data_IF_551662299499
#
_entry.id   IF_551662299499
#
_cell.length_a   1.000
_cell.length_b   1.000
_cell.length_c   1.000
_cell.angle_alpha   90.00
_cell.angle_beta   90.00
_cell.angle_gamma   90.00
#
_symmetry.space_group_name_H-M   'P 1'
#
loop_
_entity.id
_entity.type
_entity.pdbx_description
1 polymer ?
#
# COMPACT_ATOMS: atom_id res chain seq x y z
N UNK A 1 -0.31 -10.15 70.27
CA UNK A 1 -0.02 -8.89 69.34
C UNK A 1 0.64 -9.77 68.14
N UNK A 2 0.73 -9.36 66.95
CA UNK A 2 1.20 -9.55 65.75
C UNK A 2 1.25 -10.72 65.11
N UNK A 3 0.81 -11.11 64.42
CA UNK A 3 0.42 -10.80 62.71
C UNK A 3 -0.14 -10.91 61.60
N UNK A 4 -1.54 -10.24 61.44
CA UNK A 4 -1.73 -11.33 60.01
C UNK A 4 -0.78 -11.30 59.04
N UNK A 5 -0.32 -11.92 58.20
CA UNK A 5 0.05 -12.13 57.34
C UNK A 5 -0.87 -12.40 55.46
N UNK A 6 -1.41 -11.42 55.03
CA UNK A 6 -2.43 -11.24 54.19
C UNK A 6 -1.43 -11.76 52.58
N UNK A 7 -1.65 -13.15 52.34
CA UNK A 7 -0.77 -13.65 50.79
C UNK A 7 -1.71 -13.05 49.80
N UNK A 8 -1.80 -11.63 49.22
CA UNK A 8 -2.41 -11.20 47.95
C UNK A 8 -1.64 -11.64 46.98
N UNK A 9 -2.36 -12.65 46.78
CA UNK A 9 -2.41 -12.90 44.75
C UNK A 9 -2.20 -11.60 44.00
N UNK A 10 -1.20 -11.75 43.17
CA UNK A 10 -0.50 -10.67 42.19
C UNK A 10 -0.63 -11.52 40.83
N UNK A 11 -1.62 -11.68 40.65
CA UNK A 11 -1.87 -11.98 38.99
C UNK A 11 -1.27 -10.95 37.87
N UNK A 12 -0.66 -11.03 37.50
CA UNK A 12 0.53 -10.29 36.43
C UNK A 12 -0.59 -10.78 35.34
N UNK A 13 -1.55 -10.40 34.48
CA UNK A 13 -2.51 -10.21 33.15
C UNK A 13 -2.09 -9.29 32.62
N UNK A 14 -0.76 -9.86 31.78
CA UNK A 14 -0.67 -9.52 30.34
C UNK A 14 -1.20 -9.22 29.97
N UNK A 15 -1.79 -8.40 28.98
CA UNK A 15 -2.92 -7.78 28.85
C UNK A 15 -1.81 -7.43 27.15
N UNK A 16 -1.74 -8.70 26.71
CA UNK A 16 -1.41 -8.56 24.89
C UNK A 16 -2.14 -7.97 24.09
N UNK A 17 -1.94 -6.74 23.69
CA UNK A 17 -2.73 -5.96 22.96
C UNK A 17 -2.46 -6.21 21.44
N UNK A 18 -3.31 -7.61 20.96
CA UNK A 18 -3.29 -7.88 19.55
C UNK A 18 -3.42 -6.69 18.92
N UNK A 19 -1.94 -6.03 18.37
CA UNK A 19 -2.10 -4.86 17.13
C UNK A 19 -2.56 -5.31 15.81
N UNK A 20 -3.52 -4.57 15.48
CA UNK A 20 -4.49 -5.48 14.24
C UNK A 20 -3.20 -4.88 13.37
N UNK A 21 -2.97 -5.96 12.52
CA UNK A 21 -1.98 -5.73 11.30
C UNK A 21 -2.69 -5.06 10.25
N UNK A 22 -1.94 -3.61 9.97
CA UNK A 22 -2.21 -3.17 9.04
C UNK A 22 -2.64 -4.01 7.72
N UNK A 23 -3.61 -4.11 6.91
CA UNK A 23 -3.39 -4.74 5.29
C UNK A 23 -3.95 -3.92 4.53
N UNK A 24 -3.96 -3.94 3.45
CA UNK A 24 -4.32 -3.30 1.94
C UNK A 24 -5.47 -3.78 1.21
N UNK A 25 -6.34 -2.99 1.31
CA UNK A 25 -7.72 -3.31 0.94
C UNK A 25 -7.46 -3.54 -0.59
N UNK A 26 -7.89 -4.23 -1.51
CA UNK A 26 -7.96 -4.21 -3.14
C UNK A 26 -9.47 -4.66 -3.36
N UNK A 27 -10.17 -3.81 -4.14
CA UNK A 27 -11.75 -3.90 -4.10
C UNK A 27 -11.82 -3.05 -5.56
N UNK A 28 -13.33 -3.33 -5.84
CA UNK A 28 -14.08 -2.65 -7.14
C UNK A 28 -14.51 -3.36 -8.57
N UNK A 29 -13.52 -3.12 -9.69
CA UNK A 29 -13.97 -3.84 -10.83
C UNK A 29 -12.35 -4.67 -11.07
N UNK A 30 -12.59 -6.06 -10.11
CA UNK A 30 -11.25 -6.98 -9.81
C UNK A 30 -12.08 -8.09 -9.55
N UNK A 31 -11.35 -9.15 -10.43
CA UNK A 31 -12.10 -10.84 -10.05
C UNK A 31 -12.19 -10.96 -8.91
N UNK A 32 -11.11 -10.87 -7.90
CA UNK A 32 -10.99 -11.02 -6.49
C UNK A 32 -10.46 -9.75 -5.80
N UNK A 33 -12.08 -9.81 -4.76
CA UNK A 33 -11.18 -8.62 -3.64
C UNK A 33 -10.35 -9.14 -2.82
N UNK A 34 -9.03 -8.10 -2.13
CA UNK A 34 -7.77 -8.72 -1.40
C UNK A 34 -7.68 -7.74 -0.47
N UNK A 35 -7.65 -8.44 0.77
CA UNK A 35 -6.89 -7.92 2.15
C UNK A 35 -4.85 -8.25 2.29
N UNK A 36 -4.09 -7.26 1.71
CA UNK A 36 -3.36 -8.04 1.51
C UNK A 36 -2.31 -7.81 3.01
N UNK A 37 -2.00 -8.41 3.39
CA UNK A 37 -1.18 -8.27 5.01
C UNK A 37 0.21 -8.56 4.68
N UNK A 38 1.10 -8.19 5.64
CA UNK A 38 2.32 -8.19 5.95
C UNK A 38 3.03 -9.56 5.08
N UNK A 39 2.75 -10.40 5.63
CA UNK A 39 2.76 -12.06 5.34
C UNK A 39 2.65 -12.10 3.48
N UNK A 40 1.56 -11.40 3.00
CA UNK A 40 0.99 -11.75 1.79
C UNK A 40 2.64 -10.59 0.65
N UNK A 41 2.62 -9.58 1.47
CA UNK A 41 3.72 -8.62 1.17
C UNK A 41 4.93 -9.50 0.51
N UNK A 42 5.22 -10.47 1.99
CA UNK A 42 6.70 -11.36 2.30
C UNK A 42 6.90 -12.12 0.61
N UNK A 43 5.66 -12.72 0.27
CA UNK A 43 5.79 -13.69 -0.97
C UNK A 43 5.86 -13.63 -1.91
N UNK A 44 5.41 -12.08 -2.28
CA UNK A 44 5.50 -11.07 -3.59
C UNK A 44 6.85 -10.80 -3.77
N UNK A 45 7.06 -10.72 -5.36
CA UNK A 45 8.53 -9.78 -5.80
C UNK A 45 8.65 -9.03 -5.47
N UNK A 46 9.14 -8.44 -4.69
CA UNK A 46 10.00 -7.14 -4.30
C UNK A 46 10.51 -6.35 -5.29
N UNK A 47 10.52 -5.07 -5.83
CA UNK A 47 11.00 -4.49 -6.16
C UNK A 47 11.97 -2.87 -5.20
N UNK A 48 13.06 -2.21 -6.27
CA UNK A 48 13.08 -1.15 -5.81
C UNK A 48 13.28 0.19 -6.42
N UNK A 49 12.86 1.11 -6.39
CA UNK A 49 13.08 2.59 -7.06
C UNK A 49 13.16 3.61 -6.26
N UNK A 50 13.79 4.78 -7.22
CA UNK A 50 14.47 6.27 -6.51
C UNK A 50 13.28 6.98 -7.12
N UNK A 51 12.77 7.84 -5.88
CA UNK A 51 12.00 9.12 -6.15
C UNK A 51 12.51 10.03 -4.89
N UNK A 52 12.47 11.38 -5.07
CA UNK A 52 12.31 12.30 -4.38
C UNK A 52 11.46 12.51 -3.80
N UNK A 53 11.32 12.77 -2.41
CA UNK A 53 10.31 13.23 -1.41
C UNK A 53 9.57 14.92 -1.32
N UNK A 54 8.74 15.14 -0.91
CA UNK A 54 8.26 16.47 -0.74
C UNK A 54 9.37 17.69 -0.83
N UNK A 55 10.59 16.90 -0.21
CA UNK A 55 11.38 18.35 0.10
C UNK A 55 12.60 18.14 -1.06
N UNK A 56 12.53 17.46 -1.87
CA UNK A 56 13.03 17.22 -3.36
C UNK A 56 14.42 16.12 -2.82
N UNK A 57 14.64 16.15 -1.49
CA UNK A 57 15.56 14.82 -1.58
C UNK A 57 15.44 13.64 -1.84
N UNK A 58 16.52 12.83 -2.75
CA UNK A 58 16.37 11.58 -3.38
C UNK A 58 16.27 10.42 -2.36
N UNK A 59 15.63 9.25 -2.32
CA UNK A 59 15.39 8.30 -1.71
C UNK A 59 15.07 7.23 -2.36
N UNK A 60 15.64 6.01 -1.28
CA UNK A 60 15.00 4.81 -2.02
C UNK A 60 14.01 4.30 -1.48
N UNK A 61 13.22 3.44 -1.87
CA UNK A 61 11.91 2.43 -1.83
C UNK A 61 11.75 1.14 -2.38
N UNK A 62 11.29 0.73 -1.22
CA UNK A 62 11.46 -1.07 -1.45
C UNK A 62 9.94 -1.40 -1.06
N UNK A 63 9.39 -2.02 -2.21
CA UNK A 63 7.99 -2.64 -2.20
C UNK A 63 7.03 -3.63 -3.06
N UNK A 64 5.91 -3.61 -3.52
CA UNK A 64 5.95 -4.31 -4.71
C UNK A 64 5.34 -3.32 -5.40
N UNK A 65 5.47 -3.92 -6.99
CA UNK A 65 5.03 -3.23 -8.15
C UNK A 65 3.14 -3.04 -8.07
N UNK A 66 2.85 -1.89 -8.28
CA UNK A 66 1.33 -1.66 -8.44
C UNK A 66 0.29 -2.78 -9.43
N UNK A 67 1.35 -3.41 -10.36
CA UNK A 67 0.91 -4.32 -11.69
C UNK A 67 0.74 -5.66 -10.68
N UNK A 68 1.76 -5.73 -10.14
CA UNK A 68 1.72 -7.12 -9.74
C UNK A 68 0.81 -7.34 -8.48
N UNK A 69 -0.16 -6.11 -8.14
CA UNK A 69 -0.91 -6.53 -6.94
C UNK A 69 -2.45 -6.23 -8.10
N UNK A 70 -2.33 -5.19 -8.94
CA UNK A 70 -3.87 -5.91 -9.90
C UNK A 70 -3.49 -7.04 -10.73
N UNK A 71 -2.50 -7.36 -11.01
CA UNK A 71 -2.62 -8.77 -11.83
C UNK A 71 -3.26 -10.04 -10.66
N UNK A 72 -2.27 -9.89 -9.25
CA UNK A 72 -3.20 -10.61 -7.98
C UNK A 72 -4.73 -10.27 -7.93
N UNK A 73 -4.90 -9.39 -7.86
CA UNK A 73 -6.62 -8.85 -7.88
C UNK A 73 -7.63 -9.83 -9.01
N UNK A 74 -6.56 -10.15 -10.32
CA UNK A 74 -7.34 -10.04 -11.49
C UNK A 74 -8.27 -9.31 -12.14
N UNK A 75 -7.31 -7.93 -11.74
CA UNK A 75 -8.14 -6.55 -12.61
C UNK A 75 -7.63 -6.28 -14.13
N UNK A 76 -7.92 -6.16 -14.82
CA UNK A 76 -7.70 -5.70 -16.41
C UNK A 76 -6.52 -5.08 -16.57
N UNK A 77 -5.72 -6.25 -17.30
CA UNK A 77 -4.13 -5.43 -17.77
C UNK A 77 -3.82 -5.94 -18.92
N UNK A 78 -2.50 -5.40 -19.23
CA UNK A 78 -1.66 -6.29 -20.33
C UNK A 78 -2.62 -5.93 -21.69
N UNK A 79 -2.74 -7.12 -22.85
CA UNK A 79 -3.49 -7.40 -23.93
C UNK A 79 -4.69 -6.52 -23.51
N UNK A 80 -5.58 -6.95 -22.18
CA UNK A 80 -7.05 -6.68 -21.61
C UNK A 80 -6.96 -5.03 -22.03
N UNK A 81 -6.14 -4.88 -21.51
CA UNK A 81 -5.77 -2.87 -21.92
C UNK A 81 -6.32 -2.37 -23.34
N UNK A 82 -7.16 -2.47 -23.50
CA UNK A 82 -7.76 -1.96 -24.76
C UNK A 82 -9.34 -1.58 -25.28
N UNK A 83 -9.43 -0.43 -25.57
CA UNK A 83 -11.27 0.29 -26.26
C UNK A 83 -11.92 0.37 -24.93
N UNK A 84 -13.00 -0.15 -24.64
CA UNK A 84 -13.50 0.52 -23.34
C UNK A 84 -12.93 0.39 -21.98
N UNK A 85 -12.06 -0.52 -22.08
CA UNK A 85 -11.08 -0.85 -20.91
C UNK A 85 -10.07 -0.01 -20.49
N UNK A 86 -9.53 1.24 -21.16
CA UNK A 86 -9.01 2.19 -21.46
C UNK A 86 -9.35 3.57 -20.45
N UNK A 87 -10.82 3.09 -20.13
CA UNK A 87 -11.62 4.48 -18.98
C UNK A 87 -11.34 3.46 -17.85
N UNK A 88 -10.67 2.23 -17.31
CA UNK A 88 -10.42 1.79 -16.21
C UNK A 88 -9.34 2.44 -15.28
N UNK A 89 -9.40 2.69 -14.47
CA UNK A 89 -8.91 3.46 -13.10
C UNK A 89 -8.66 2.79 -11.79
N UNK A 90 -7.47 3.28 -11.04
CA UNK A 90 -7.14 2.64 -10.08
C UNK A 90 -7.56 4.26 -9.23
N UNK A 91 -8.77 4.28 -7.74
CA UNK A 91 -8.41 5.22 -6.85
C UNK A 91 -7.55 4.61 -5.74
N UNK A 92 -6.52 5.13 -5.22
CA UNK A 92 -5.83 5.29 -4.15
C UNK A 92 -6.67 5.67 -2.76
N UNK A 93 -7.03 5.25 -1.96
CA UNK A 93 -7.00 5.73 -0.78
C UNK A 93 -6.18 5.96 0.80
N UNK A 94 -6.37 7.34 0.94
CA UNK A 94 -4.91 6.96 2.47
C UNK A 94 -6.38 7.42 3.99
N UNK A 95 -5.59 7.15 4.75
CA UNK A 95 -5.96 6.96 6.14
C UNK A 95 -6.75 8.28 6.47
N UNK A 96 -6.01 9.90 5.70
CA UNK A 96 -6.20 10.76 6.10
C UNK A 96 -7.35 11.18 5.18
N UNK A 97 -7.93 10.39 4.29
CA UNK A 97 -8.97 11.02 3.38
C UNK A 97 -8.29 11.35 1.85
N UNK A 98 -7.12 11.23 2.08
CA UNK A 98 -6.48 11.94 0.78
C UNK A 98 -6.86 10.61 -0.30
N UNK A 99 -7.40 11.26 -1.61
CA UNK A 99 -6.85 10.54 -2.79
C UNK A 99 -6.45 11.02 -3.98
N UNK A 100 -5.90 9.89 -4.55
CA UNK A 100 -5.45 10.10 -6.32
C UNK A 100 -6.04 8.97 -7.24
N UNK A 101 -5.83 9.77 -8.44
CA UNK A 101 -6.22 8.40 -9.42
C UNK A 101 -5.21 8.30 -10.02
N UNK A 102 -5.34 7.09 -10.72
CA UNK A 102 -4.41 6.38 -12.08
C UNK A 102 -5.47 5.75 -12.97
N UNK A 103 -5.00 6.40 -14.08
CA UNK A 103 -4.95 5.29 -15.38
C UNK A 103 -4.86 3.80 -15.08
N UNK A 104 -5.39 2.41 -15.49
CA UNK A 104 -4.81 1.07 -15.63
C UNK A 104 -3.88 1.08 -16.52
N UNK A 105 -3.75 2.31 -17.79
CA UNK A 105 -2.69 2.30 -18.31
C UNK A 105 -1.18 2.62 -18.07
N UNK A 106 -1.58 3.90 -17.36
CA UNK A 106 -0.22 4.35 -16.24
C UNK A 106 0.51 3.24 -15.02
N UNK A 107 -0.43 2.15 -15.22
CA UNK A 107 0.50 1.04 -14.28
C UNK A 107 0.73 0.05 -14.74
N UNK A 108 0.65 -0.09 -15.74
CA UNK A 108 0.67 -1.74 -16.73
C UNK A 108 2.16 -1.14 -17.56
N UNK A 109 2.81 -2.29 -17.34
CA UNK A 109 4.34 -2.50 -18.04
C UNK A 109 4.36 -2.35 -19.66
N UNK A 110 3.07 -2.36 -20.19
CA UNK A 110 3.03 -2.77 -22.08
C UNK A 110 2.73 -1.16 -21.90
N UNK A 111 2.34 -0.33 -21.24
CA UNK A 111 2.10 1.31 -21.78
C UNK A 111 3.13 1.96 -21.29
N UNK A 112 3.81 1.53 -20.34
CA UNK A 112 5.02 2.40 -19.65
C UNK A 112 6.15 1.45 -18.93
N UNK A 113 7.55 1.90 -18.94
CA UNK A 113 8.65 1.88 -17.99
C UNK A 113 8.48 2.14 -16.68
N UNK A 114 7.52 2.91 -16.29
CA UNK A 114 7.26 3.62 -15.06
C UNK A 114 6.96 2.36 -13.91
N UNK A 115 7.85 1.59 -13.35
CA UNK A 115 7.22 1.14 -12.07
C UNK A 115 6.52 1.89 -10.62
N UNK A 116 5.61 2.31 -10.22
CA UNK A 116 4.65 2.58 -9.51
C UNK A 116 4.87 1.41 -8.21
N UNK A 117 5.30 1.85 -7.05
CA UNK A 117 5.20 0.52 -5.89
C UNK A 117 4.16 0.93 -4.95
N UNK A 118 3.13 0.19 -4.19
CA UNK A 118 3.43 0.05 -2.56
C UNK A 118 4.51 0.19 -2.01
N UNK A 119 5.33 0.87 -1.47
CA UNK A 119 5.85 0.85 -0.84
C UNK A 119 5.82 0.31 0.96
N UNK A 120 6.80 -0.16 1.68
CA UNK A 120 6.76 -0.51 3.27
C UNK A 120 8.21 -0.25 3.82
N UNK A 121 9.09 0.04 2.78
CA UNK A 121 10.28 0.87 3.74
C UNK A 121 11.10 1.79 2.16
N UNK A 122 12.04 2.51 2.98
CA UNK A 122 12.72 3.31 2.94
C UNK A 122 14.39 3.72 3.19
N UNK A 123 14.96 3.39 2.56
CA UNK A 123 16.28 3.60 2.59
C UNK A 123 16.81 1.99 3.10
N UNK A 124 16.12 1.31 3.07
CA UNK A 124 16.56 -0.02 4.05
C UNK A 124 15.78 -0.42 5.55
N UNK A 125 15.31 0.71 5.62
CA UNK A 125 14.07 0.86 6.67
C UNK A 125 13.20 0.63 6.69
N UNK A 126 12.01 0.54 7.60
CA UNK A 126 10.71 0.81 7.63
C UNK A 126 10.25 2.45 7.22
N UNK A 127 9.28 2.48 6.64
CA UNK A 127 8.63 3.80 6.73
C UNK A 127 9.02 4.76 8.18
N UNK A 128 9.02 5.68 8.07
CA UNK A 128 9.07 6.85 9.41
C UNK A 128 7.95 6.96 9.70
N UNK A 129 7.55 7.43 11.21
CA UNK A 129 6.42 7.74 11.21
C UNK A 129 5.55 8.97 10.54
N UNK A 130 4.40 8.58 10.57
CA UNK A 130 3.26 9.25 9.94
C UNK A 130 3.68 9.10 8.43
N UNK A 131 4.27 8.81 7.84
CA UNK A 131 4.81 8.10 6.20
C UNK A 131 3.95 6.37 6.06
N UNK A 132 4.33 5.47 6.55
CA UNK A 132 3.55 4.32 6.76
C UNK A 132 2.04 3.85 7.28
N UNK A 133 1.81 2.49 7.67
CA UNK A 133 2.70 1.53 6.91
C UNK A 133 3.00 1.47 5.61
N UNK A 134 2.08 2.10 4.80
CA UNK A 134 1.94 1.66 3.61
C UNK A 134 2.38 2.78 2.54
N UNK A 135 3.17 3.27 1.56
CA UNK A 135 3.18 4.38 0.88
C UNK A 135 3.12 4.21 -0.61
N UNK A 136 2.33 4.99 -1.08
CA UNK A 136 2.35 4.83 -2.84
C UNK A 136 3.66 5.84 -3.18
N UNK A 137 4.54 5.41 -3.98
CA UNK A 137 6.09 5.84 -4.41
C UNK A 137 5.68 6.13 -6.07
N UNK A 138 5.55 7.17 -6.74
CA UNK A 138 5.79 7.31 -7.98
C UNK A 138 6.71 7.68 -8.75
N UNK A 139 7.73 6.81 -9.11
CA UNK A 139 8.81 7.53 -9.49
C UNK A 139 8.42 8.15 -11.17
N UNK A 140 9.48 9.40 -11.15
CA UNK A 140 9.67 10.61 -12.18
C UNK A 140 8.61 11.49 -12.22
N UNK A 141 7.69 11.80 -11.20
CA UNK A 141 6.85 13.24 -11.17
C UNK A 141 8.03 14.27 -10.56
N UNK A 142 7.90 15.26 -11.18
CA UNK A 142 8.61 16.47 -10.66
C UNK A 142 7.58 16.79 -9.03
N UNK A 143 6.75 17.38 -9.17
CA UNK A 143 6.42 16.96 -7.57
C UNK A 143 5.45 15.94 -7.20
N UNK A 144 5.97 15.59 -5.95
CA UNK A 144 5.38 14.26 -5.67
C UNK A 144 3.85 13.96 -5.34
N UNK A 145 2.76 14.97 -5.49
CA UNK A 145 1.87 14.98 -4.91
C UNK A 145 1.08 13.68 -4.62
N UNK A 146 1.35 12.68 -5.98
CA UNK A 146 0.38 11.79 -5.41
C UNK A 146 1.31 10.58 -5.23
N UNK A 147 2.08 10.77 -4.52
CA UNK A 147 2.98 9.92 -4.24
C UNK A 147 2.41 9.51 -2.25
N UNK A 148 1.33 8.87 -2.39
CA UNK A 148 0.62 9.48 -0.88
C UNK A 148 1.20 8.68 0.16
N UNK A 149 1.18 8.95 1.20
CA UNK A 149 1.36 8.35 2.41
C UNK A 149 0.19 7.43 3.24
N UNK A 150 0.37 6.42 4.21
CA UNK A 150 -0.18 6.23 4.84
C UNK A 150 -1.76 5.17 4.21
N UNK A 151 -1.18 4.23 2.90
CA UNK A 151 -2.71 3.94 1.73
C UNK A 151 -3.00 2.81 2.27
N UNK A 152 -4.47 2.77 2.28
CA UNK A 152 -5.35 1.74 3.00
C UNK A 152 -6.42 1.08 2.08
N UNK A 153 -6.49 1.34 0.94
CA UNK A 153 -7.28 0.60 -0.12
C UNK A 153 -6.78 1.51 -1.59
N UNK A 154 -6.69 -0.17 -2.68
CA UNK A 154 -6.93 0.40 -3.77
C UNK A 154 -8.46 0.21 -4.55
N UNK A 155 -8.85 1.18 -5.21
CA UNK A 155 -10.27 1.19 -5.56
C UNK A 155 -9.90 0.46 -7.23
N UNK A 156 -10.35 -0.50 -8.09
CA UNK A 156 -10.27 -0.37 -9.64
C UNK A 156 -12.02 -0.04 -9.90
N UNK A 157 -12.07 1.34 -10.45
CA UNK A 157 -12.98 1.37 -11.17
C UNK A 157 -13.24 1.99 -12.67
N UNK A 158 -14.24 2.23 -13.13
CA UNK A 158 -14.96 2.33 -14.87
C UNK A 158 -14.95 4.00 -14.93
N UNK A 159 -14.47 4.74 -15.46
CA UNK A 159 -15.14 6.16 -15.74
C UNK A 159 -15.88 5.90 -16.33
N UNK A 160 -17.06 7.30 -15.70
CA UNK A 160 -18.82 6.88 -16.21
C UNK A 160 -19.56 6.01 -15.89
N UNK A 161 -19.67 4.86 -15.28
CA UNK A 161 -20.21 4.27 -14.87
C UNK A 161 -20.50 4.84 -13.39
#
# INVERSE_FOLDING_TARGET
MKLFFLLTLFICFTFSTLQAQSFIKVSGEVKRQLQLYPTDFAKMKRVTVSANDHDGKAHTYTGIAISEILDSAGATTGAQLRGKNLAKYMLVKCADGYKVVFSLAELDNNFTDRIVILSDMMDGKPLPEGKGPYKLVVPGEKKPARSCLQVTELVIGVAGE
#
